data_IF_868637730697
#
_entry.id   IF_868637730697
#
_cell.length_a   1.000
_cell.length_b   1.000
_cell.length_c   1.000
_cell.angle_alpha   90.00
_cell.angle_beta   90.00
_cell.angle_gamma   90.00
#
_symmetry.space_group_name_H-M   'P 1'
#
loop_
_entity.id
_entity.type
_entity.pdbx_description
1 polymer ?
#
# COMPACT_ATOMS: atom_id res chain seq x y z
N UNK A 1 -1.96 55.21 27.72
CA UNK A 1 -1.02 53.64 28.23
C UNK A 1 -1.88 53.12 28.20
N UNK A 2 -1.72 52.25 26.69
CA UNK A 2 -2.45 50.78 26.95
C UNK A 2 -2.03 49.70 27.88
N UNK A 3 -2.60 48.56 28.41
CA UNK A 3 -2.53 47.56 28.70
C UNK A 3 -3.49 46.62 28.38
N UNK A 4 -3.42 45.97 27.81
CA UNK A 4 -4.10 44.91 27.01
C UNK A 4 -4.57 43.88 27.89
N UNK A 5 -5.74 43.26 27.60
CA UNK A 5 -6.45 42.06 28.26
C UNK A 5 -6.92 41.03 26.73
N UNK A 6 -5.74 40.37 26.79
CA UNK A 6 -6.23 38.71 25.86
C UNK A 6 -7.08 38.34 25.55
N UNK A 7 -7.85 38.02 24.27
CA UNK A 7 -8.88 37.75 24.25
C UNK A 7 -8.22 36.47 24.23
N UNK A 8 -9.89 35.39 25.32
CA UNK A 8 -9.41 34.12 24.53
C UNK A 8 -9.40 33.43 23.10
N UNK A 9 -8.60 32.90 22.81
CA UNK A 9 -8.91 32.00 21.24
C UNK A 9 -9.80 31.44 21.40
N UNK A 10 -10.78 31.22 21.17
CA UNK A 10 -11.78 30.57 20.99
C UNK A 10 -11.80 29.56 19.65
N UNK A 11 -11.11 28.30 19.58
CA UNK A 11 -10.60 27.27 18.46
C UNK A 11 -12.35 27.10 18.30
N UNK A 12 -12.48 28.23 17.10
CA UNK A 12 -13.53 27.45 16.23
C UNK A 12 -13.66 26.06 15.38
N UNK A 13 -13.63 25.07 16.06
CA UNK A 13 -14.05 23.83 15.09
C UNK A 13 -15.24 24.38 14.09
N UNK A 14 -13.77 24.69 13.13
CA UNK A 14 -14.29 24.51 11.47
C UNK A 14 -14.78 23.36 10.67
N UNK A 15 -15.59 22.41 11.15
CA UNK A 15 -15.37 20.73 9.81
C UNK A 15 -15.20 21.42 8.75
N UNK A 16 -14.00 22.10 7.80
CA UNK A 16 -13.90 21.69 7.02
C UNK A 16 -13.84 20.17 6.32
N UNK A 17 -15.26 19.54 6.17
CA UNK A 17 -15.20 18.59 5.29
C UNK A 17 -16.51 18.75 4.27
N UNK A 18 -16.02 19.69 3.35
CA UNK A 18 -16.00 20.28 1.80
C UNK A 18 -15.29 18.85 1.25
N UNK A 19 -15.25 17.37 1.29
CA UNK A 19 -14.67 16.70 -0.01
C UNK A 19 -16.02 16.64 -0.65
N UNK A 20 -15.89 17.67 -1.57
CA UNK A 20 -16.29 17.20 -3.02
C UNK A 20 -15.88 16.29 -3.65
N UNK A 21 -16.05 14.66 -3.00
CA UNK A 21 -16.33 13.60 -4.06
C UNK A 21 -16.81 14.14 -5.67
N UNK A 22 -16.05 14.80 -6.24
CA UNK A 22 -15.71 14.12 -7.73
C UNK A 22 -15.23 12.66 -7.55
N UNK A 23 -16.16 11.63 -7.64
CA UNK A 23 -16.34 10.28 -8.07
C UNK A 23 -15.25 10.49 -9.04
N UNK A 24 -13.58 10.43 -8.99
CA UNK A 24 -12.69 9.90 -10.12
C UNK A 24 -13.13 8.57 -10.58
N UNK A 25 -14.06 8.79 -11.38
CA UNK A 25 -14.03 7.05 -12.25
C UNK A 25 -12.66 6.60 -12.67
N UNK A 26 -12.48 5.99 -11.43
CA UNK A 26 -10.67 4.65 -11.58
C UNK A 26 -10.55 4.26 -13.12
N UNK A 27 -10.22 4.72 -14.01
CA UNK A 27 -9.74 4.11 -15.33
C UNK A 27 -8.98 3.09 -15.17
N UNK A 28 -9.39 1.99 -15.62
CA UNK A 28 -8.64 0.62 -16.05
C UNK A 28 -8.11 0.37 -17.30
N UNK A 29 -6.49 -0.04 -17.28
CA UNK A 29 -6.30 -0.62 -18.48
C UNK A 29 -5.27 -1.64 -18.82
N UNK A 30 -5.20 -2.11 -19.65
CA UNK A 30 -4.95 -3.35 -20.42
C UNK A 30 -2.89 -3.35 -20.22
N UNK A 31 -2.54 -3.32 -19.48
CA UNK A 31 -1.13 -3.28 -19.62
C UNK A 31 -0.48 -4.79 -20.15
N UNK A 32 0.36 -4.79 -21.39
CA UNK A 32 1.55 -5.93 -21.91
C UNK A 32 2.26 -6.62 -20.85
N UNK A 33 2.08 -7.89 -20.60
CA UNK A 33 3.42 -8.44 -19.73
C UNK A 33 4.06 -9.99 -20.39
N UNK A 34 5.40 -9.98 -19.71
CA UNK A 34 5.42 -11.33 -20.00
C UNK A 34 4.62 -12.44 -19.29
N UNK A 35 4.33 -13.93 -19.84
CA UNK A 35 3.37 -14.82 -19.86
C UNK A 35 3.07 -15.00 -18.26
N UNK A 36 2.38 -14.39 -18.07
CA UNK A 36 1.61 -14.56 -16.25
C UNK A 36 0.86 -15.82 -15.90
N UNK A 37 1.32 -16.52 -14.94
CA UNK A 37 0.09 -17.35 -14.38
C UNK A 37 -1.39 -16.93 -13.54
N UNK A 38 -2.19 -16.60 -15.02
CA UNK A 38 -3.78 -16.22 -14.90
C UNK A 38 -4.42 -17.51 -15.59
N UNK A 39 -5.09 -17.76 -14.78
CA UNK A 39 -6.47 -18.72 -15.34
C UNK A 39 -7.00 -18.50 -16.92
N UNK A 40 -7.04 -17.03 -17.09
CA UNK A 40 -7.63 -16.38 -18.23
C UNK A 40 -6.59 -17.22 -19.80
N UNK A 41 -7.42 -16.80 -20.80
CA UNK A 41 -7.07 -17.46 -22.07
C UNK A 41 -5.76 -16.29 -22.57
N UNK A 42 -5.97 -14.88 -21.82
CA UNK A 42 -5.70 -13.96 -22.28
C UNK A 42 -4.14 -13.70 -20.99
N UNK A 43 -2.95 -14.84 -21.29
CA UNK A 43 -1.79 -14.70 -20.30
C UNK A 43 -0.63 -13.24 -20.06
N UNK A 44 -0.92 -12.91 -21.73
CA UNK A 44 0.24 -12.05 -21.73
C UNK A 44 -0.21 -10.08 -22.16
N UNK A 45 -1.34 -10.17 -21.01
CA UNK A 45 -2.02 -8.81 -20.66
C UNK A 45 -2.14 -8.58 -19.29
N UNK A 46 -2.53 -8.09 -18.15
CA UNK A 46 -2.92 -7.66 -17.15
C UNK A 46 -3.61 -6.31 -16.73
N UNK A 47 -5.02 -6.06 -16.72
CA UNK A 47 -5.78 -5.02 -15.87
C UNK A 47 -5.37 -4.58 -14.87
N UNK A 48 -4.82 -3.47 -15.09
CA UNK A 48 -4.11 -2.70 -14.01
C UNK A 48 -5.06 -1.03 -13.78
N UNK A 49 -5.06 -0.10 -13.10
CA UNK A 49 -5.74 1.06 -12.61
C UNK A 49 -4.46 2.23 -13.31
N UNK A 50 -4.61 3.17 -14.22
CA UNK A 50 -4.44 3.85 -14.72
C UNK A 50 -3.52 5.05 -14.04
N UNK A 51 -4.30 5.33 -12.55
CA UNK A 51 -3.47 6.03 -11.78
C UNK A 51 -2.07 5.35 -11.20
N UNK A 52 -2.10 3.96 -11.18
CA UNK A 52 -0.83 3.08 -10.84
C UNK A 52 0.37 3.73 -11.30
N UNK A 53 0.35 4.34 -12.73
CA UNK A 53 1.47 5.24 -13.15
C UNK A 53 1.95 6.12 -12.84
N UNK A 54 1.24 6.78 -12.07
CA UNK A 54 1.40 8.31 -11.46
C UNK A 54 2.03 8.00 -9.87
N UNK A 55 2.45 6.85 -9.19
CA UNK A 55 2.88 6.51 -7.94
C UNK A 55 4.08 7.47 -7.64
N UNK A 56 5.29 7.28 -8.71
CA UNK A 56 6.59 7.96 -8.40
C UNK A 56 6.10 9.21 -7.88
N UNK A 57 4.97 10.11 -8.65
CA UNK A 57 4.77 11.64 -8.21
C UNK A 57 4.29 12.00 -6.69
N UNK A 58 3.17 10.61 -6.33
CA UNK A 58 2.52 10.93 -5.19
C UNK A 58 3.63 10.27 -3.95
N UNK A 59 4.60 9.58 -4.18
CA UNK A 59 5.77 8.67 -3.13
C UNK A 59 6.69 10.09 -2.92
N UNK A 60 7.23 11.03 -4.22
CA UNK A 60 7.88 11.87 -4.26
C UNK A 60 7.76 12.79 -2.97
N UNK A 61 6.28 13.61 -3.77
CA UNK A 61 6.05 14.28 -3.04
C UNK A 61 5.56 14.45 -1.00
N UNK A 62 4.97 13.00 -0.63
CA UNK A 62 4.83 12.67 0.62
C UNK A 62 6.10 12.20 1.20
N UNK A 63 7.05 12.08 0.57
CA UNK A 63 8.62 11.76 1.31
C UNK A 63 8.33 10.53 2.46
N UNK A 64 9.08 9.36 2.42
CA UNK A 64 9.19 8.36 3.25
C UNK A 64 9.17 8.54 4.65
N UNK A 65 10.61 9.83 4.53
CA UNK A 65 10.95 9.66 6.27
C UNK A 65 9.58 10.10 7.16
N UNK A 66 8.83 11.45 6.21
CA UNK A 66 7.92 11.89 7.07
C UNK A 66 7.01 10.91 7.17
N UNK A 67 6.49 10.19 6.51
CA UNK A 67 5.46 9.00 6.68
C UNK A 67 6.14 8.01 7.45
N UNK A 68 6.97 7.49 7.41
CA UNK A 68 7.50 7.12 8.55
C UNK A 68 7.22 7.37 10.51
N UNK A 69 7.76 8.64 10.25
CA UNK A 69 7.18 9.31 11.78
C UNK A 69 5.84 9.27 12.08
N UNK A 70 4.97 10.04 10.97
CA UNK A 70 3.82 9.89 10.76
C UNK A 70 2.63 8.47 11.22
N UNK A 71 3.21 7.38 11.11
CA UNK A 71 3.37 5.58 11.30
C UNK A 71 4.10 5.71 12.42
N UNK A 72 4.99 6.10 12.91
CA UNK A 72 5.29 5.44 14.27
C UNK A 72 4.35 5.91 15.20
N UNK A 73 4.08 7.55 15.00
CA UNK A 73 3.37 8.32 16.20
C UNK A 73 2.04 8.01 15.96
N UNK A 74 1.15 7.13 15.04
CA UNK A 74 0.30 6.18 14.94
C UNK A 74 0.26 5.24 15.70
N UNK A 75 1.05 4.21 15.34
CA UNK A 75 1.88 3.25 17.02
C UNK A 75 1.76 3.56 17.78
N UNK A 76 2.85 4.70 18.37
CA UNK A 76 2.61 4.45 19.88
C UNK A 76 1.15 5.29 20.26
N UNK A 77 0.58 5.71 19.68
CA UNK A 77 -0.78 6.15 19.82
C UNK A 77 -1.87 4.84 20.35
N UNK A 78 -2.04 3.96 19.28
CA UNK A 78 -2.86 3.06 19.40
C UNK A 78 -2.30 2.06 20.53
N UNK A 79 -0.76 1.77 20.68
CA UNK A 79 0.11 1.10 21.59
C UNK A 79 0.09 1.41 23.01
N UNK A 80 -0.42 2.70 23.30
CA UNK A 80 -0.36 2.75 24.78
C UNK A 80 -1.37 2.37 25.89
N UNK A 81 -1.89 1.50 25.68
CA UNK A 81 -3.06 1.09 26.35
C UNK A 81 -2.18 -0.35 26.62
N UNK A 82 -1.48 -0.86 26.22
CA UNK A 82 -0.38 -2.16 26.50
C UNK A 82 -1.50 -3.54 26.26
N UNK A 83 -1.75 -3.33 25.51
CA UNK A 83 -3.08 -4.15 24.85
C UNK A 83 -3.14 -4.69 23.57
N UNK A 84 -3.27 -3.33 22.66
CA UNK A 84 -3.56 -3.39 21.01
C UNK A 84 -1.81 -3.73 20.54
N UNK A 85 -1.65 -4.31 19.56
CA UNK A 85 -0.32 -4.31 18.29
C UNK A 85 -1.03 -3.64 17.02
N UNK A 86 -0.14 -2.75 16.74
CA UNK A 86 -0.50 -1.79 15.79
C UNK A 86 0.56 -2.82 14.61
N UNK A 87 -0.79 -2.77 13.11
CA UNK A 87 -0.03 -3.07 12.24
C UNK A 87 -0.58 -2.09 10.92
N UNK A 88 0.47 -2.35 10.22
CA UNK A 88 0.37 -1.42 8.85
C UNK A 88 0.85 -2.27 7.78
N UNK A 89 -1.25 -2.91 7.45
CA UNK A 89 -0.65 -3.65 6.17
C UNK A 89 -1.01 -3.09 5.17
N UNK A 90 0.20 -3.08 3.85
CA UNK A 90 -0.06 -2.08 2.87
C UNK A 90 0.31 -3.27 1.82
N UNK A 91 -1.26 -3.72 1.25
CA UNK A 91 -1.66 -4.06 -0.35
C UNK A 91 -0.89 -3.80 -1.23
N UNK A 92 0.37 -4.30 -1.98
CA UNK A 92 0.77 -3.93 -3.39
C UNK A 92 0.08 -4.02 -3.92
N UNK A 93 -0.54 -3.54 -4.92
CA UNK A 93 -1.04 -2.92 -6.07
C UNK A 93 -0.80 -4.32 -7.43
N UNK A 94 -1.16 -4.21 -8.46
CA UNK A 94 -1.00 -5.51 -9.39
C UNK A 94 -0.09 -5.14 -10.16
N UNK A 95 0.24 -3.58 -10.45
CA UNK A 95 0.79 -3.48 -10.94
C UNK A 95 3.13 -3.40 -10.67
N UNK A 96 2.69 -3.01 -9.17
CA UNK A 96 3.84 -3.62 -8.30
C UNK A 96 4.03 -4.75 -7.97
N UNK A 97 3.18 -5.69 -8.04
CA UNK A 97 3.24 -7.25 -7.93
C UNK A 97 3.63 -8.28 -8.95
N UNK A 98 3.49 -7.49 -9.87
CA UNK A 98 3.79 -7.92 -11.45
C UNK A 98 5.10 -7.76 -12.32
N UNK A 99 5.69 -6.53 -11.12
CA UNK A 99 6.98 -5.65 -11.71
C UNK A 99 8.08 -6.65 -12.91
N UNK A 100 8.31 -8.02 -11.79
CA UNK A 100 8.88 -8.57 -12.90
C UNK A 100 8.52 -9.33 -14.45
N UNK A 101 7.28 -9.04 -14.38
CA UNK A 101 6.70 -9.84 -15.63
C UNK A 101 6.21 -8.71 -16.36
N UNK A 102 6.48 -7.32 -16.21
CA UNK A 102 6.28 -5.83 -16.83
C UNK A 102 7.11 -5.87 -17.75
N UNK A 103 6.73 -5.53 -19.13
CA UNK A 103 7.74 -5.78 -20.56
C UNK A 103 9.22 -4.24 -20.70
N UNK A 104 8.03 -3.55 -20.08
CA UNK A 104 8.46 -1.60 -19.56
C UNK A 104 9.12 -1.86 -18.47
N UNK A 105 10.65 -0.97 -18.71
CA UNK A 105 11.73 -1.37 -17.43
C UNK A 105 11.29 -0.51 -16.68
N UNK A 106 11.47 0.91 -17.42
CA UNK A 106 10.71 2.14 -16.87
C UNK A 106 9.65 1.77 -15.57
N UNK A 107 8.93 1.01 -15.84
CA UNK A 107 7.65 0.69 -14.80
C UNK A 107 7.72 -0.54 -13.64
N UNK A 108 9.21 -0.79 -13.88
CA UNK A 108 8.98 -1.88 -12.76
C UNK A 108 9.30 -1.52 -11.42
N UNK A 109 10.47 -0.44 -11.26
CA UNK A 109 10.58 0.04 -10.42
C UNK A 109 10.13 1.54 -9.88
N UNK A 110 8.75 2.22 -10.04
CA UNK A 110 7.40 2.82 -9.81
C UNK A 110 7.31 2.99 -8.36
N UNK A 111 7.55 1.99 -7.64
CA UNK A 111 7.01 2.14 -6.26
C UNK A 111 7.90 1.73 -5.58
N UNK A 112 7.76 2.66 -4.22
CA UNK A 112 8.42 2.85 -2.80
C UNK A 112 7.71 1.73 -1.96
N UNK A 113 7.11 0.76 -1.76
CA UNK A 113 6.66 -0.07 -0.81
C UNK A 113 7.72 -0.72 -0.62
N UNK A 114 8.49 -1.63 -1.29
CA UNK A 114 9.56 -1.95 -0.27
C UNK A 114 10.82 -1.07 0.28
N UNK A 115 10.57 0.08 0.25
CA UNK A 115 11.46 1.08 0.86
C UNK A 115 11.03 1.01 2.13
N UNK A 116 9.54 1.91 2.01
CA UNK A 116 9.01 2.12 3.26
C UNK A 116 8.87 0.95 4.51
N UNK A 117 8.41 -0.14 3.80
CA UNK A 117 8.24 -1.56 4.70
C UNK A 117 9.71 -1.56 4.82
N UNK A 118 10.60 -1.81 4.34
CA UNK A 118 12.15 -2.20 4.94
C UNK A 118 12.60 -0.60 6.12
N UNK A 119 11.91 0.24 6.35
CA UNK A 119 12.02 1.86 7.43
C UNK A 119 11.03 1.51 8.54
N UNK A 120 10.53 -0.09 8.41
CA UNK A 120 8.90 -0.09 9.27
C UNK A 120 8.75 -1.24 9.56
N UNK A 121 9.62 -2.51 9.52
CA UNK A 121 9.61 -3.43 9.68
C UNK A 121 8.89 -4.16 11.14
N UNK A 122 9.06 -3.42 12.28
CA UNK A 122 8.23 -3.79 13.42
C UNK A 122 6.73 -3.85 12.96
N UNK A 123 6.27 -2.86 12.17
CA UNK A 123 4.63 -2.60 12.10
C UNK A 123 3.95 -2.89 10.57
N UNK A 124 5.03 -3.10 9.40
CA UNK A 124 5.02 -3.58 8.34
C UNK A 124 5.27 -5.20 8.13
N UNK A 125 4.32 -6.12 7.63
CA UNK A 125 4.49 -7.20 7.11
C UNK A 125 5.03 -7.26 5.69
N UNK A 126 6.09 -8.06 5.45
CA UNK A 126 6.43 -7.48 3.82
C UNK A 126 5.38 -8.75 3.02
N UNK A 127 4.33 -8.20 3.01
CA UNK A 127 3.39 -8.85 1.75
C UNK A 127 3.94 -8.55 0.05
N UNK A 128 4.08 -7.69 0.16
CA UNK A 128 5.44 -7.09 -1.11
C UNK A 128 5.95 -8.33 -1.44
N UNK A 129 6.97 -8.97 -0.65
CA UNK A 129 7.65 -9.84 -1.01
C UNK A 129 7.09 -11.46 -1.37
N UNK A 130 6.10 -11.60 -0.19
CA UNK A 130 5.34 -12.63 -0.28
C UNK A 130 4.42 -13.02 -1.42
N UNK A 131 3.99 -11.84 -1.73
CA UNK A 131 3.23 -11.90 -2.96
C UNK A 131 3.78 -11.95 -4.45
N UNK A 132 5.36 -10.98 -4.59
CA UNK A 132 6.06 -11.21 -5.33
C UNK A 132 6.61 -12.74 -5.61
N UNK A 133 7.08 -13.46 -4.41
CA UNK A 133 7.46 -14.79 -4.46
C UNK A 133 6.29 -15.57 -5.08
N UNK A 134 5.54 -15.78 -4.71
CA UNK A 134 4.51 -16.78 -5.35
C UNK A 134 4.30 -16.50 -6.39
N UNK A 135 4.07 -14.94 -7.01
CA UNK A 135 4.05 -14.74 -8.64
C UNK A 135 5.15 -15.47 -9.36
N UNK A 136 5.82 -15.19 -8.94
CA UNK A 136 7.83 -16.03 -9.49
C UNK A 136 7.73 -17.43 -9.34
N UNK A 137 6.96 -18.05 -8.06
CA UNK A 137 6.85 -19.42 -8.23
C UNK A 137 5.50 -19.61 -9.59
N UNK A 138 5.10 -19.08 -10.12
CA UNK A 138 3.67 -19.30 -11.15
C UNK A 138 2.57 -19.27 -10.40
N UNK A 139 2.33 -19.47 -9.08
CA UNK A 139 1.16 -19.70 -8.58
C UNK A 139 -0.02 -19.03 -9.02
N UNK A 140 -1.06 -19.47 -9.48
CA UNK A 140 -2.11 -19.42 -10.66
C UNK A 140 -2.89 -18.26 -9.67
N UNK A 141 -3.49 -17.16 -10.46
CA UNK A 141 -4.54 -16.05 -10.07
C UNK A 141 -3.86 -15.79 -8.94
N UNK A 142 -2.94 -15.24 -8.39
CA UNK A 142 -2.32 -14.27 -7.00
C UNK A 142 -3.17 -13.43 -7.24
N UNK A 143 -3.32 -12.18 -8.57
CA UNK A 143 -4.60 -11.63 -8.77
C UNK A 143 -5.73 -12.03 -9.41
N UNK A 144 -6.81 -11.32 -9.45
CA UNK A 144 -7.97 -12.33 -10.58
C UNK A 144 -7.42 -11.12 -11.62
N UNK A 145 -7.61 -12.21 -13.02
CA UNK A 145 -7.02 -12.14 -14.39
C UNK A 145 -7.74 -10.47 -14.96
N UNK A 146 -9.28 -10.42 -14.30
CA UNK A 146 -9.82 -9.35 -15.44
C UNK A 146 -10.04 -8.19 -13.95
N UNK A 147 -9.61 -8.38 -13.20
CA UNK A 147 -9.70 -7.61 -12.09
C UNK A 147 -8.53 -6.80 -11.33
N UNK A 148 -8.57 -5.63 -10.52
CA UNK A 148 -7.28 -5.41 -10.04
C UNK A 148 -6.88 -5.83 -8.63
N UNK A 149 -8.40 -6.81 -7.89
CA UNK A 149 -8.02 -7.40 -6.61
C UNK A 149 -7.03 -8.62 -6.42
N UNK A 150 -6.73 -8.73 -5.27
CA UNK A 150 -6.18 -10.18 -4.93
C UNK A 150 -7.38 -11.03 -5.21
N UNK A 151 -7.17 -12.19 -5.62
CA UNK A 151 -7.85 -13.56 -5.74
C UNK A 151 -8.17 -14.01 -4.31
N UNK A 152 -8.47 -15.14 -4.41
CA UNK A 152 -8.90 -16.06 -2.93
C UNK A 152 -7.19 -16.85 -2.73
N UNK A 153 -6.24 -16.68 -3.83
CA UNK A 153 -4.76 -17.25 -3.32
C UNK A 153 -4.37 -16.14 -2.83
N UNK A 154 -4.34 -14.82 -3.28
CA UNK A 154 -3.75 -13.51 -3.14
C UNK A 154 -4.02 -13.49 -1.46
N UNK A 155 -5.44 -13.34 -1.20
CA UNK A 155 -5.71 -13.44 0.09
C UNK A 155 -5.77 -13.91 1.10
N UNK A 156 -5.14 -15.37 0.94
CA UNK A 156 -4.67 -16.45 1.37
C UNK A 156 -3.48 -16.56 1.96
N UNK A 157 -2.61 -15.86 0.50
CA UNK A 157 -0.90 -15.67 1.62
C UNK A 157 -0.76 -14.22 2.01
N UNK A 158 -1.81 -12.89 1.66
CA UNK A 158 -2.11 -12.11 3.07
C UNK A 158 -2.27 -12.10 4.35
N UNK A 159 -3.08 -13.23 4.54
CA UNK A 159 -3.63 -13.53 5.97
C UNK A 159 -2.38 -14.71 6.16
N UNK A 160 -1.79 -15.58 5.68
CA UNK A 160 -0.87 -16.08 6.26
C UNK A 160 0.58 -15.62 6.51
N UNK A 161 0.66 -14.31 5.72
CA UNK A 161 2.06 -13.58 5.81
C UNK A 161 1.55 -12.68 7.71
N UNK A 162 0.62 -12.35 7.46
CA UNK A 162 0.08 -11.22 8.96
C UNK A 162 -0.16 -12.52 9.72
N UNK A 163 -0.50 -13.52 9.86
CA UNK A 163 -0.23 -14.53 10.96
C UNK A 163 1.06 -14.54 11.68
N UNK A 164 2.20 -15.01 10.53
CA UNK A 164 3.26 -15.39 10.43
C UNK A 164 4.07 -13.88 11.42
N UNK A 165 3.45 -12.61 10.85
CA UNK A 165 4.31 -11.27 11.62
C UNK A 165 3.97 -11.50 12.98
N UNK A 166 2.16 -11.77 13.15
CA UNK A 166 2.05 -11.44 14.69
C UNK A 166 2.40 -12.43 15.72
N UNK A 167 2.70 -13.62 14.96
CA UNK A 167 3.35 -14.91 15.50
C UNK A 167 4.92 -14.27 16.30
N UNK A 168 5.47 -14.17 15.22
CA UNK A 168 7.06 -13.69 15.65
C UNK A 168 7.10 -12.33 15.60
N UNK A 169 7.05 -11.43 16.53
CA UNK A 169 7.72 -10.37 17.17
C UNK A 169 8.87 -10.51 16.98
N UNK A 170 9.53 -9.23 15.91
CA UNK A 170 10.75 -8.79 15.83
C UNK A 170 11.01 -8.21 17.22
N UNK A 171 12.48 -9.20 17.70
CA UNK A 171 12.52 -8.95 19.10
C UNK A 171 13.48 -7.48 19.42
N UNK A 172 12.91 -6.53 19.73
CA UNK A 172 13.97 -5.16 20.27
C UNK A 172 14.97 -5.32 20.89
#
# INVERSE_FOLDING_TARGET
>A
MAGGTRPMLACYWRPFCSITQSARRLSREYMRVLMAAFSSVNKRSMLVYKDDFRKIEWWRDMGLREMGCRIERMRNQVEANGHTRFVLMVAPDKLTAYADFIRDKELRNISLLSELASHLPEVVPRLDLTLVSAIRRREQDVYMPNDTHWSSTGYQIAAETLLDFLHHPTTQ
#
